data_IF_745462724580
#
_entry.id   IF_745462724580
#
_cell.length_a   1.000
_cell.length_b   1.000
_cell.length_c   1.000
_cell.angle_alpha   90.00
_cell.angle_beta   90.00
_cell.angle_gamma   90.00
#
_symmetry.space_group_name_H-M   'P 1'
#
loop_
_entity.id
_entity.type
_entity.pdbx_description
1 polymer ?
#
# COMPACT_ATOMS: atom_id res chain seq x y z
N UNK A 1 -27.72 57.87 -63.99
CA UNK A 1 -27.26 56.42 -63.14
C UNK A 1 -27.04 55.26 -64.27
N UNK A 2 -25.72 54.71 -63.78
CA UNK A 2 -25.24 53.31 -64.13
C UNK A 2 -24.17 53.10 -63.52
N UNK A 3 -24.34 52.22 -62.44
CA UNK A 3 -23.36 51.64 -61.86
C UNK A 3 -22.11 50.72 -62.35
N UNK A 4 -21.14 50.96 -62.36
CA UNK A 4 -20.05 49.68 -63.06
C UNK A 4 -19.47 49.40 -61.49
N UNK A 5 -19.26 47.78 -61.75
CA UNK A 5 -18.78 47.18 -60.72
C UNK A 5 -17.48 47.04 -60.08
N UNK A 6 -16.80 46.72 -59.07
CA UNK A 6 -16.14 46.17 -58.65
C UNK A 6 -16.30 45.24 -56.97
N UNK A 7 -15.70 44.35 -57.98
CA UNK A 7 -15.71 43.29 -56.58
C UNK A 7 -13.83 43.47 -56.26
N UNK A 8 -14.50 42.97 -55.46
CA UNK A 8 -12.47 42.91 -54.10
C UNK A 8 -13.72 41.80 -53.11
N UNK A 9 -13.57 40.22 -53.69
CA UNK A 9 -13.75 39.32 -52.65
C UNK A 9 -11.81 39.09 -51.70
N UNK A 10 -12.45 39.94 -50.63
CA UNK A 10 -11.23 39.57 -49.13
C UNK A 10 -11.95 38.43 -48.98
N UNK A 11 -11.01 37.64 -49.79
CA UNK A 11 -11.19 35.65 -49.06
C UNK A 11 -10.23 36.22 -47.30
N UNK A 12 -11.16 36.25 -46.18
CA UNK A 12 -10.50 36.03 -44.82
C UNK A 12 -10.35 34.55 -44.71
N UNK A 13 -8.70 33.95 -45.01
CA UNK A 13 -7.81 33.14 -44.46
C UNK A 13 -8.07 32.88 -42.86
N UNK A 14 -9.30 32.24 -42.78
CA UNK A 14 -9.29 32.23 -41.31
C UNK A 14 -8.72 30.79 -40.99
N UNK A 15 -7.02 30.98 -40.44
CA UNK A 15 -6.22 30.10 -40.41
C UNK A 15 -6.78 29.46 -38.97
N UNK A 16 -7.51 28.40 -39.28
CA UNK A 16 -7.84 28.08 -37.60
C UNK A 16 -6.93 26.79 -37.48
N UNK A 17 -5.88 28.06 -36.28
CA UNK A 17 -4.87 27.19 -36.03
C UNK A 17 -5.61 26.23 -34.05
N UNK A 18 -5.80 25.33 -35.26
CA UNK A 18 -5.91 23.95 -34.11
C UNK A 18 -4.94 23.73 -33.55
N UNK A 19 -4.74 24.53 -32.19
CA UNK A 19 -3.83 23.71 -31.15
C UNK A 19 -4.06 22.41 -30.56
N UNK A 20 -3.43 21.73 -31.38
CA UNK A 20 -3.62 20.19 -31.15
C UNK A 20 -3.15 20.24 -29.61
N UNK A 21 -4.12 19.73 -28.36
CA UNK A 21 -3.84 19.76 -27.18
C UNK A 21 -2.69 19.06 -27.03
N UNK A 22 -1.41 19.30 -27.00
CA UNK A 22 -0.48 19.02 -26.48
C UNK A 22 -0.65 18.17 -25.33
N UNK A 23 -0.50 16.77 -25.87
CA UNK A 23 -0.48 15.51 -24.21
C UNK A 23 0.66 15.63 -23.57
N UNK A 24 0.54 16.18 -22.20
CA UNK A 24 1.52 15.88 -21.39
C UNK A 24 2.62 15.01 -21.39
N UNK A 25 3.92 15.49 -21.24
CA UNK A 25 4.91 14.06 -21.60
C UNK A 25 4.72 13.13 -20.29
N UNK A 26 4.70 13.35 -19.37
CA UNK A 26 4.50 12.35 -18.27
C UNK A 26 3.53 11.71 -18.10
N UNK A 27 3.61 10.59 -17.43
CA UNK A 27 2.47 9.84 -17.00
C UNK A 27 2.50 10.36 -15.56
N UNK A 28 1.25 10.35 -14.87
CA UNK A 28 1.30 10.26 -13.53
C UNK A 28 0.04 9.65 -12.72
N UNK A 29 0.88 8.95 -11.67
CA UNK A 29 0.61 8.43 -10.94
C UNK A 29 0.20 8.68 -9.38
N UNK A 30 -1.04 8.28 -8.60
CA UNK A 30 -1.04 8.87 -7.69
C UNK A 30 -2.07 7.65 -7.04
N UNK A 31 -1.94 7.86 -5.07
CA UNK A 31 -3.02 6.71 -4.49
C UNK A 31 -1.70 6.12 -2.97
N UNK A 32 -1.83 4.98 -2.56
CA UNK A 32 -1.80 4.68 -1.70
C UNK A 32 0.11 4.46 -1.25
N UNK A 33 0.24 5.47 0.16
CA UNK A 33 1.74 5.26 0.39
C UNK A 33 1.99 4.25 0.43
N UNK A 34 1.24 3.04 0.66
CA UNK A 34 2.27 1.62 0.66
C UNK A 34 2.39 0.89 -0.78
N UNK A 35 1.64 1.45 -1.45
CA UNK A 35 2.25 0.67 -3.21
C UNK A 35 3.14 2.03 -3.96
N UNK A 36 3.20 3.32 -3.54
CA UNK A 36 3.92 4.18 -3.87
C UNK A 36 5.78 4.10 -3.46
N UNK A 37 6.56 3.21 -2.57
CA UNK A 37 7.52 2.43 -3.31
C UNK A 37 7.62 1.65 -4.38
N UNK A 38 6.84 0.69 -4.35
CA UNK A 38 6.75 -0.55 -5.64
C UNK A 38 6.66 0.39 -6.88
N UNK A 39 5.71 1.16 -7.58
CA UNK A 39 5.62 2.19 -7.98
C UNK A 39 6.27 3.13 -8.51
N UNK A 40 6.98 3.84 -7.97
CA UNK A 40 8.47 4.25 -8.22
C UNK A 40 9.94 3.51 -8.26
N UNK A 41 9.39 2.01 -8.16
CA UNK A 41 10.68 1.48 -8.50
C UNK A 41 10.41 1.11 -9.88
N UNK A 42 9.26 0.81 -9.96
CA UNK A 42 8.72 0.56 -11.84
C UNK A 42 9.07 1.81 -12.28
N UNK A 43 8.65 2.92 -12.05
CA UNK A 43 9.05 4.20 -12.79
C UNK A 43 10.63 4.54 -12.96
N UNK A 44 11.26 4.07 -12.30
CA UNK A 44 12.70 3.90 -12.58
C UNK A 44 13.19 3.00 -13.09
N UNK A 45 12.91 1.95 -13.47
CA UNK A 45 12.89 0.74 -14.26
C UNK A 45 13.10 1.06 -15.80
N UNK A 46 11.61 1.60 -16.13
CA UNK A 46 10.69 1.78 -17.27
C UNK A 46 11.59 3.24 -18.06
N UNK A 47 11.89 4.08 -17.15
CA UNK A 47 12.92 5.24 -17.29
C UNK A 47 14.67 4.80 -17.77
N UNK A 48 15.27 3.95 -16.85
CA UNK A 48 16.37 3.17 -17.37
C UNK A 48 16.27 2.41 -18.93
N UNK A 49 15.15 1.68 -18.57
CA UNK A 49 15.44 0.69 -19.78
C UNK A 49 15.21 1.41 -21.41
N UNK A 50 13.83 2.36 -21.17
CA UNK A 50 13.32 3.01 -22.13
C UNK A 50 14.21 4.58 -22.73
N UNK A 51 14.79 5.06 -21.79
CA UNK A 51 15.23 6.17 -22.06
C UNK A 51 14.04 7.26 -21.64
N UNK A 52 13.00 7.16 -21.63
CA UNK A 52 11.34 7.77 -21.61
C UNK A 52 11.50 8.69 -19.95
N UNK A 53 10.94 9.61 -19.80
CA UNK A 53 10.69 10.52 -18.77
C UNK A 53 10.07 9.41 -17.92
N UNK A 54 10.40 9.61 -16.61
CA UNK A 54 10.06 8.81 -15.08
C UNK A 54 8.71 9.16 -15.29
N UNK A 55 7.46 8.47 -14.94
CA UNK A 55 6.26 9.04 -14.36
C UNK A 55 6.63 9.58 -12.92
N UNK A 56 5.75 10.74 -12.85
CA UNK A 56 5.28 11.32 -12.00
C UNK A 56 4.65 10.25 -10.69
N UNK A 57 5.53 10.23 -10.01
CA UNK A 57 4.55 9.72 -8.78
C UNK A 57 4.07 10.46 -7.60
N UNK A 58 2.70 10.24 -7.09
CA UNK A 58 2.82 10.98 -5.90
C UNK A 58 1.34 10.22 -4.73
N UNK A 59 2.41 10.19 -3.70
CA UNK A 59 1.41 9.55 -2.10
C UNK A 59 0.34 10.66 -1.77
N UNK A 60 -1.15 10.09 -2.27
CA UNK A 60 -2.52 10.44 -1.72
C UNK A 60 -3.50 10.06 -0.82
N UNK A 61 -2.69 8.54 -0.41
CA UNK A 61 -3.61 7.59 0.30
C UNK A 61 -4.16 6.88 -0.75
N UNK A 62 -5.02 5.86 -0.37
CA UNK A 62 -6.10 4.60 -1.03
C UNK A 62 -7.04 6.03 -1.21
N UNK A 63 -7.92 6.08 -0.39
CA UNK A 63 -9.22 6.99 -0.95
C UNK A 63 -8.72 8.38 -1.57
N UNK A 64 -7.83 9.09 -0.64
CA UNK A 64 -7.75 10.49 -1.76
C UNK A 64 -6.76 10.42 -2.75
N UNK A 65 -6.00 9.19 -3.41
CA UNK A 65 -5.90 8.90 -5.04
C UNK A 65 -7.24 8.19 -5.71
N UNK A 66 -8.09 7.26 -5.70
CA UNK A 66 -9.19 7.46 -6.15
C UNK A 66 -9.90 8.49 -6.43
N UNK A 67 -9.86 9.39 -5.44
CA UNK A 67 -11.23 11.01 -5.44
C UNK A 67 -10.28 11.51 -6.63
N UNK A 68 -8.99 11.86 -6.90
CA UNK A 68 -8.47 12.09 -7.87
C UNK A 68 -8.19 11.63 -9.18
N UNK A 69 -7.93 10.54 -8.92
CA UNK A 69 -7.99 9.50 -10.10
C UNK A 69 -9.81 9.58 -11.03
N UNK A 70 -10.81 9.45 -9.86
CA UNK A 70 -11.90 9.40 -10.47
C UNK A 70 -12.58 10.83 -11.06
N UNK A 71 -11.68 11.87 -10.80
CA UNK A 71 -11.98 13.59 -11.46
C UNK A 71 -12.64 13.56 -12.45
N UNK A 72 -12.21 12.58 -13.61
CA UNK A 72 -12.57 12.55 -14.87
C UNK A 72 -11.26 12.43 -15.94
N UNK A 73 -11.41 12.24 -17.18
CA UNK A 73 -10.71 11.95 -18.22
C UNK A 73 -9.62 13.12 -18.63
N UNK A 74 -9.01 12.86 -19.84
CA UNK A 74 -7.60 14.08 -20.35
C UNK A 74 -6.45 14.11 -19.16
N UNK A 75 -6.08 15.64 -19.52
CA UNK A 75 -4.61 15.56 -19.38
C UNK A 75 -4.25 16.28 -18.13
N UNK A 76 -5.40 16.95 -17.49
CA UNK A 76 -5.28 17.51 -15.86
C UNK A 76 -5.76 16.28 -15.02
N UNK A 77 -5.95 14.53 -15.20
CA UNK A 77 -6.10 13.76 -14.09
C UNK A 77 -5.23 13.11 -14.37
N UNK A 78 -4.79 12.27 -13.22
CA UNK A 78 -4.10 11.09 -12.96
C UNK A 78 -4.42 9.78 -14.00
N UNK A 79 -3.36 9.16 -14.55
CA UNK A 79 -3.81 8.01 -15.36
C UNK A 79 -4.00 6.78 -14.52
N UNK A 80 -2.74 6.42 -13.45
CA UNK A 80 -3.32 5.57 -13.04
C UNK A 80 -2.70 6.02 -10.83
N UNK A 81 -4.31 4.88 -10.27
CA UNK A 81 -3.92 4.89 -8.85
C UNK A 81 -3.62 3.95 -8.60
N UNK A 82 -2.72 3.39 -7.63
CA UNK A 82 -2.24 2.80 -6.74
C UNK A 82 -3.21 2.26 -5.48
N UNK A 83 -3.50 1.07 -4.99
CA UNK A 83 -4.52 0.86 -3.58
C UNK A 83 -4.03 -0.05 -3.14
N UNK A 84 -3.81 0.30 -1.92
CA UNK A 84 -3.82 -1.34 -0.39
C UNK A 84 -5.11 -1.77 -0.25
N UNK A 85 -6.23 -1.72 -0.73
CA UNK A 85 -7.52 -2.25 -0.23
C UNK A 85 -8.15 -2.25 -2.08
N UNK A 86 -8.22 -3.07 -3.03
CA UNK A 86 -9.74 -3.15 -3.50
C UNK A 86 -10.32 -1.23 -3.70
N UNK A 87 -11.07 -1.13 -4.94
CA UNK A 87 -11.59 -0.10 -5.27
C UNK A 87 -12.98 -0.35 -4.54
N UNK A 88 -14.01 0.62 -4.14
CA UNK A 88 -14.81 0.75 -3.21
C UNK A 88 -16.20 0.58 -4.32
N UNK A 89 -17.53 0.38 -4.17
CA UNK A 89 -18.39 0.78 -5.22
C UNK A 89 -18.98 2.60 -5.22
N UNK A 90 -18.89 2.93 -4.16
CA UNK A 90 -18.65 4.25 -4.00
C UNK A 90 -17.53 4.72 -4.57
N UNK A 91 -16.26 4.68 -5.02
CA UNK A 91 -15.64 5.25 -5.77
C UNK A 91 -15.64 4.54 -7.06
N UNK A 92 -15.65 3.40 -7.52
CA UNK A 92 -16.13 3.30 -8.87
C UNK A 92 -17.50 3.63 -9.40
N UNK A 93 -18.13 4.32 -8.56
CA UNK A 93 -19.89 5.29 -9.12
C UNK A 93 -19.56 6.56 -9.67
N UNK A 94 -18.27 6.82 -8.22
CA UNK A 94 -18.16 8.16 -8.88
C UNK A 94 -17.27 8.78 -10.06
N UNK A 95 -16.45 7.17 -10.14
CA UNK A 95 -15.15 7.26 -11.77
C UNK A 95 -16.36 7.13 -12.50
N UNK A 96 -17.06 6.39 -12.84
CA UNK A 96 -18.75 6.19 -14.07
C UNK A 96 -19.35 7.46 -14.11
N UNK A 97 -19.34 7.86 -13.11
CA UNK A 97 -20.04 9.12 -13.36
C UNK A 97 -19.13 10.86 -13.81
N UNK A 98 -17.87 10.15 -13.85
CA UNK A 98 -17.20 11.56 -14.26
C UNK A 98 -16.89 11.03 -15.26
N UNK A 99 -17.31 9.87 -16.09
CA UNK A 99 -16.84 9.01 -17.45
C UNK A 99 -15.27 8.59 -17.54
N UNK A 100 -15.02 8.18 -15.85
CA UNK A 100 -14.22 7.06 -16.02
C UNK A 100 -14.17 5.97 -15.89
N UNK A 101 -14.87 4.99 -17.33
CA UNK A 101 -15.72 3.88 -17.36
C UNK A 101 -14.83 2.68 -17.60
N UNK A 102 -13.61 3.07 -18.15
CA UNK A 102 -12.92 1.77 -18.60
C UNK A 102 -11.40 2.14 -18.02
N UNK A 103 -11.57 0.78 -17.08
CA UNK A 103 -10.59 1.05 -15.70
C UNK A 103 -10.22 -0.45 -15.68
N UNK A 104 -8.87 -0.90 -15.93
CA UNK A 104 -8.14 -1.66 -15.74
C UNK A 104 -7.56 -2.18 -13.84
N UNK A 105 -8.03 -3.32 -13.73
CA UNK A 105 -7.69 -3.44 -12.32
C UNK A 105 -6.20 -4.31 -12.32
N UNK A 106 -5.64 -4.45 -11.58
CA UNK A 106 -4.51 -5.46 -11.14
C UNK A 106 -4.19 -5.18 -9.60
N UNK A 107 -4.19 -6.61 -9.36
CA UNK A 107 -3.72 -7.17 -8.05
C UNK A 107 -2.30 -7.72 -8.11
N UNK A 108 -1.13 -6.59 -7.74
CA UNK A 108 -0.07 -6.30 -8.23
C UNK A 108 0.98 -7.73 -7.05
N UNK A 109 0.27 -7.69 -6.05
CA UNK A 109 0.70 -8.49 -4.87
C UNK A 109 0.24 -8.12 -3.59
N UNK A 110 1.12 -9.15 -2.50
CA UNK A 110 0.22 -8.82 -0.96
C UNK A 110 1.52 -7.99 -0.48
N UNK A 111 0.83 -6.75 0.63
CA UNK A 111 1.86 -6.74 1.22
C UNK A 111 1.90 -7.33 2.55
N UNK A 112 2.65 -8.40 3.33
CA UNK A 112 2.55 -8.51 4.41
C UNK A 112 3.53 -8.36 5.55
N UNK A 113 3.35 -8.10 6.69
CA UNK A 113 4.24 -7.58 8.11
C UNK A 113 4.55 -8.40 8.84
N UNK A 114 5.21 -8.77 9.21
CA UNK A 114 5.93 -9.78 10.68
C UNK A 114 5.97 -9.09 11.69
N UNK A 115 5.45 -9.89 12.42
CA UNK A 115 6.17 -9.63 14.17
C UNK A 115 6.94 -10.62 14.01
N UNK A 116 8.38 -10.61 14.42
CA UNK A 116 8.82 -12.30 14.34
C UNK A 116 10.18 -11.96 15.62
N UNK A 117 10.23 -12.95 16.23
CA UNK A 117 11.54 -12.92 17.05
C UNK A 117 12.95 -14.14 17.09
N UNK A 118 13.89 -13.73 17.19
CA UNK A 118 14.64 -14.97 17.11
C UNK A 118 14.34 -16.34 17.37
N UNK A 119 14.75 -17.25 16.65
CA UNK A 119 14.84 -18.55 16.44
C UNK A 119 14.85 -19.29 17.75
N UNK A 120 16.34 -18.72 18.86
CA UNK A 120 16.77 -19.07 19.71
C UNK A 120 15.74 -18.71 20.93
N UNK A 121 14.64 -18.14 20.63
CA UNK A 121 13.61 -18.54 21.79
C UNK A 121 12.87 -19.36 22.08
N UNK A 122 12.53 -19.97 23.38
CA UNK A 122 11.78 -20.82 23.28
C UNK A 122 10.55 -20.93 23.49
N UNK A 123 9.74 -19.74 23.54
CA UNK A 123 8.30 -19.17 23.76
C UNK A 123 7.75 -19.37 22.14
N UNK A 124 6.44 -20.25 22.26
CA UNK A 124 5.68 -20.11 21.18
C UNK A 124 4.61 -18.59 20.81
N UNK A 125 4.91 -17.94 20.17
CA UNK A 125 4.50 -16.64 20.63
C UNK A 125 3.13 -16.96 19.71
N UNK A 126 1.78 -16.69 19.70
CA UNK A 126 0.44 -16.38 19.53
C UNK A 126 -0.39 -15.33 20.46
N UNK A 127 -0.24 -14.33 19.79
CA UNK A 127 -1.40 -13.14 20.43
C UNK A 127 -2.46 -12.42 19.55
N UNK A 128 -3.76 -12.14 19.77
CA UNK A 128 -4.36 -11.37 19.15
C UNK A 128 -3.41 -10.07 18.61
N UNK A 129 -4.23 -9.24 17.74
CA UNK A 129 -3.80 -7.78 17.66
C UNK A 129 -4.26 -6.98 18.78
N UNK A 130 -5.11 -7.23 19.40
CA UNK A 130 -5.84 -6.34 20.74
C UNK A 130 -4.16 -6.25 21.62
N UNK A 131 -3.86 -7.60 21.91
CA UNK A 131 -2.52 -7.75 22.64
C UNK A 131 -1.33 -7.31 22.55
N UNK A 132 -1.40 -6.81 21.06
CA UNK A 132 0.03 -6.53 20.69
C UNK A 132 -0.02 -5.21 20.66
N UNK A 133 -1.66 -4.69 20.63
CA UNK A 133 -1.50 -2.73 20.35
C UNK A 133 -1.95 -2.72 21.77
N UNK A 134 -1.92 -3.16 22.95
CA UNK A 134 -1.64 -3.24 24.51
C UNK A 134 -0.35 -3.16 24.61
N UNK A 135 0.79 -3.93 23.96
CA UNK A 135 1.59 -3.73 24.02
C UNK A 135 2.65 -2.58 23.50
N UNK A 136 2.15 -2.16 22.39
CA UNK A 136 2.78 -1.23 21.74
C UNK A 136 2.03 0.49 21.33
N UNK A 137 0.96 0.64 21.67
CA UNK A 137 0.08 1.64 21.82
C UNK A 137 0.50 2.77 22.68
N UNK A 138 0.62 4.17 22.38
CA UNK A 138 1.33 5.14 23.15
C UNK A 138 0.13 5.21 24.64
N UNK A 139 -0.97 5.10 24.14
CA UNK A 139 -2.41 5.27 24.99
C UNK A 139 -3.41 3.99 25.04
N UNK A 140 -3.83 3.18 25.80
CA UNK A 140 -4.56 2.17 26.27
C UNK A 140 -5.90 2.37 27.28
N UNK A 141 -6.53 1.52 27.41
CA UNK A 141 -8.13 1.59 27.87
C UNK A 141 -7.23 0.90 29.54
N UNK A 142 -7.04 2.17 30.53
CA UNK A 142 -6.35 1.89 32.07
C UNK A 142 -7.83 2.06 32.94
N UNK A 143 -8.32 1.35 33.41
CA UNK A 143 -9.26 1.51 34.65
C UNK A 143 -10.77 1.95 33.88
N UNK A 144 -10.97 1.56 32.61
CA UNK A 144 -11.49 2.68 31.86
C UNK A 144 -11.69 3.80 31.49
N UNK A 145 -10.53 4.20 31.22
CA UNK A 145 -9.89 5.60 30.66
C UNK A 145 -9.17 5.25 29.86
N UNK A 146 -9.31 5.66 28.72
CA UNK A 146 -7.81 6.01 27.86
C UNK A 146 -6.85 6.73 27.91
N UNK A 147 -5.98 6.34 28.29
CA UNK A 147 -4.44 6.51 29.30
C UNK A 147 -3.29 6.39 28.93
N UNK A 148 -1.97 6.79 28.86
CA UNK A 148 -0.57 6.53 28.71
C UNK A 148 -0.35 5.36 29.07
N UNK A 149 0.16 4.44 28.35
CA UNK A 149 0.02 3.20 28.38
C UNK A 149 1.21 2.45 29.71
N UNK A 150 0.67 1.49 30.75
CA UNK A 150 1.52 1.25 31.92
C UNK A 150 1.98 -0.02 32.19
N UNK A 151 1.93 -0.43 30.68
CA UNK A 151 2.24 -1.62 30.34
C UNK A 151 3.89 -2.03 30.19
N UNK A 152 5.07 -2.75 30.82
CA UNK A 152 6.21 -2.63 31.19
C UNK A 152 6.23 -4.18 30.32
N UNK A 153 5.53 -5.23 30.69
CA UNK A 153 6.26 -7.06 30.76
C UNK A 153 5.16 -7.42 29.79
N UNK A 154 5.52 -8.60 29.04
CA UNK A 154 4.14 -9.25 28.26
C UNK A 154 3.45 -10.00 29.13
N UNK A 155 3.83 -10.51 30.39
CA UNK A 155 2.39 -11.25 31.21
C UNK A 155 1.53 -10.02 31.90
N UNK A 156 2.03 -8.73 31.63
CA UNK A 156 0.71 -7.71 32.04
C UNK A 156 -0.13 -7.44 31.19
N UNK A 157 0.02 -8.17 29.61
CA UNK A 157 -1.09 -8.11 28.68
C UNK A 157 -1.48 -9.49 28.56
N UNK A 158 -1.50 -10.96 28.64
CA UNK A 158 -1.70 -11.80 28.24
C UNK A 158 -1.24 -12.55 29.97
N UNK A 159 -1.51 -12.89 31.01
CA UNK A 159 -0.89 -13.79 31.79
C UNK A 159 -0.25 -14.97 31.45
N UNK A 160 -0.27 -15.71 30.08
CA UNK A 160 0.22 -16.78 29.69
C UNK A 160 1.00 -16.63 28.71
N UNK A 161 1.71 -15.07 28.76
CA UNK A 161 2.37 -14.48 27.96
C UNK A 161 4.32 -14.73 29.45
N UNK A 162 5.75 -15.02 28.97
CA UNK A 162 6.29 -15.04 29.52
C UNK A 162 6.55 -13.35 30.50
N UNK A 163 7.06 -13.41 31.80
CA UNK A 163 7.57 -12.31 32.40
C UNK A 163 8.55 -11.68 32.05
N UNK A 164 8.90 -11.61 30.86
CA UNK A 164 10.11 -10.56 29.98
C UNK A 164 9.50 -9.44 29.94
N UNK A 165 10.24 -8.24 30.02
CA UNK A 165 10.30 -6.90 29.36
C UNK A 165 9.62 -6.91 27.75
N UNK A 166 8.84 -5.56 27.84
CA UNK A 166 8.13 -5.58 26.51
C UNK A 166 9.39 -5.05 25.14
N UNK A 167 10.55 -5.50 24.31
CA UNK A 167 11.40 -4.89 24.05
C UNK A 167 10.55 -5.32 22.58
N UNK A 168 10.50 -4.21 21.56
CA UNK A 168 9.84 -4.45 20.11
C UNK A 168 11.11 -2.95 19.19
N UNK A 169 11.12 -4.23 18.74
CA UNK A 169 12.25 -2.91 17.20
C UNK A 169 11.26 -3.32 16.48
N UNK A 170 11.19 -1.57 15.62
CA UNK A 170 10.60 -1.66 14.27
C UNK A 170 11.17 -0.37 13.35
N UNK A 171 10.84 -0.31 12.31
CA UNK A 171 11.05 0.59 11.51
C UNK A 171 10.40 2.68 12.52
N UNK A 172 11.24 3.03 11.41
CA UNK A 172 11.11 4.34 12.15
C UNK A 172 9.52 5.54 11.84
N UNK A 173 9.02 7.15 12.42
CA UNK A 173 7.81 6.86 11.22
C UNK A 173 7.88 7.90 10.12
N UNK A 174 9.03 7.40 9.39
CA UNK A 174 9.07 7.93 8.08
C UNK A 174 9.14 6.26 7.04
N UNK A 175 8.96 5.00 7.86
CA UNK A 175 9.23 4.02 7.03
C UNK A 175 7.63 3.73 6.50
N UNK A 176 7.52 3.25 5.61
CA UNK A 176 6.37 2.89 4.37
C UNK A 176 5.54 1.44 5.58
N UNK A 177 6.49 0.79 5.78
CA UNK A 177 6.52 -0.46 6.76
C UNK A 177 5.42 0.00 8.09
N UNK A 178 5.80 0.98 8.51
CA UNK A 178 5.87 1.68 9.61
C UNK A 178 3.90 2.35 9.93
N UNK A 179 3.97 2.57 8.38
CA UNK A 179 2.63 3.39 7.93
C UNK A 179 1.55 2.00 7.86
N UNK A 180 2.03 1.19 7.26
CA UNK A 180 1.41 0.04 7.32
C UNK A 180 1.20 -0.46 7.97
N UNK A 181 1.97 -0.79 9.13
CA UNK A 181 1.81 -1.21 10.52
C UNK A 181 0.60 -0.78 11.09
N UNK A 182 0.78 0.80 11.38
CA UNK A 182 0.09 1.38 12.03
C UNK A 182 -1.88 1.34 11.52
N UNK A 183 -1.92 1.13 9.97
CA UNK A 183 -2.98 0.92 9.14
C UNK A 183 -3.74 -0.15 9.49
N UNK A 184 -3.02 -1.45 9.60
CA UNK A 184 -3.51 -2.73 9.75
C UNK A 184 -3.42 -3.32 11.27
N UNK A 185 -2.41 -3.02 11.56
CA UNK A 185 -2.31 -4.00 12.94
C UNK A 185 -2.20 -2.89 14.06
N UNK A 186 -2.23 -2.23 14.09
CA UNK A 186 -2.29 -1.08 15.43
C UNK A 186 -3.69 -0.47 15.16
N UNK A 187 -4.77 -0.01 13.90
CA UNK A 187 -6.13 -0.04 14.48
C UNK A 187 -6.74 -1.09 14.01
N UNK A 188 -6.20 -2.25 13.98
CA UNK A 188 -7.05 -3.45 13.50
C UNK A 188 -7.12 -4.03 15.48
N UNK A 189 -5.96 -3.97 15.92
CA UNK A 189 -5.96 -4.74 17.52
C UNK A 189 -6.94 -3.13 18.47
N UNK A 190 -6.70 -1.95 17.84
CA UNK A 190 -7.23 -0.95 18.61
C UNK A 190 -8.84 -1.59 18.69
N UNK A 191 -9.78 -1.76 17.43
CA UNK A 191 -10.71 -1.86 17.39
C UNK A 191 -11.01 -3.37 17.75
N UNK A 192 -10.13 -4.07 18.34
CA UNK A 192 -10.28 -5.96 19.09
C UNK A 192 -10.63 -5.23 20.91
N UNK A 193 -10.10 -3.77 21.18
CA UNK A 193 -10.45 -3.80 22.57
C UNK A 193 -12.28 -3.61 22.78
N UNK A 194 -12.69 -4.23 23.93
CA UNK A 194 -14.13 -3.96 24.71
C UNK A 194 -14.34 -2.92 24.43
N UNK A 195 -13.12 -1.65 25.40
CA UNK A 195 -13.24 -0.17 25.50
C UNK A 195 -13.37 0.31 24.52
N UNK A 196 -12.93 0.25 22.97
CA UNK A 196 -13.27 0.59 21.58
C UNK A 196 -14.51 0.17 20.77
N UNK A 197 -15.02 -1.42 21.18
CA UNK A 197 -16.61 -1.74 20.71
C UNK A 197 -17.48 -1.10 21.16
N UNK A 198 -17.48 -0.82 22.82
CA UNK A 198 -18.44 -0.34 23.54
C UNK A 198 -18.63 1.01 23.31
N UNK A 199 -17.50 1.48 23.16
CA UNK A 199 -17.30 3.04 22.90
C UNK A 199 -18.04 3.64 22.38
N UNK A 200 -18.61 2.99 21.44
CA UNK A 200 -19.44 3.90 20.38
C UNK A 200 -18.18 4.54 19.31
N UNK A 201 -17.20 4.49 18.96
CA UNK A 201 -16.13 5.08 18.33
C UNK A 201 -16.00 5.01 17.21
N UNK A 202 -15.73 6.02 16.20
CA UNK A 202 -15.87 5.64 14.70
C UNK A 202 -14.59 5.65 14.06
N UNK A 203 -14.14 5.42 12.55
CA UNK A 203 -12.88 5.14 12.52
C UNK A 203 -12.06 6.52 12.44
N UNK A 204 -12.66 7.84 12.06
CA UNK A 204 -12.07 8.80 12.79
C UNK A 204 -11.21 8.58 14.16
N UNK A 205 -11.99 8.26 14.82
CA UNK A 205 -11.56 8.34 16.55
C UNK A 205 -10.28 7.55 16.36
N UNK A 206 -10.46 6.06 16.16
CA UNK A 206 -9.60 4.96 15.83
C UNK A 206 -8.33 5.85 14.84
N UNK A 207 -8.09 6.55 13.76
CA UNK A 207 -7.62 7.22 13.42
C UNK A 207 -6.47 8.27 14.38
N UNK A 208 -7.25 8.99 15.01
CA UNK A 208 -6.69 9.91 15.77
C UNK A 208 -5.91 9.37 16.74
N UNK A 209 -6.89 8.23 17.87
CA UNK A 209 -6.20 7.85 19.01
C UNK A 209 -5.44 6.35 19.19
N UNK A 210 -5.42 5.36 18.33
CA UNK A 210 -5.08 4.34 17.87
C UNK A 210 -3.77 4.22 16.87
N UNK A 211 -3.30 5.50 16.61
CA UNK A 211 -1.98 5.29 15.58
C UNK A 211 -0.94 5.38 15.80
N UNK A 212 -0.72 6.41 17.25
CA UNK A 212 0.51 6.95 18.38
C UNK A 212 0.69 5.52 18.95
N UNK A 213 2.25 5.00 18.56
CA UNK A 213 3.02 4.12 19.45
C UNK A 213 3.68 4.52 20.01
N UNK A 214 4.31 3.75 21.29
CA UNK A 214 4.83 4.71 22.34
C UNK A 214 6.29 4.83 22.22
N UNK A 215 6.69 5.81 22.94
CA UNK A 215 7.97 6.10 22.94
C UNK A 215 8.80 6.12 24.06
N UNK A 216 7.91 5.59 25.28
CA UNK A 216 8.36 5.63 26.42
C UNK A 216 9.64 4.23 26.86
N UNK A 217 10.16 3.16 25.65
CA UNK A 217 11.44 2.45 26.23
C UNK A 217 10.66 1.25 25.43
N UNK A 218 9.39 1.22 25.66
CA UNK A 218 9.43 -0.26 25.17
C UNK A 218 9.31 -1.07 23.71
N UNK A 219 8.86 0.10 22.93
CA UNK A 219 9.08 0.16 21.24
C UNK A 219 10.82 1.13 20.92
N UNK A 220 11.39 0.73 19.56
CA UNK A 220 12.45 0.93 19.90
C UNK A 220 12.31 1.06 18.36
N UNK A 221 12.67 2.18 17.75
CA UNK A 221 13.28 2.57 16.49
C UNK A 221 14.62 2.12 16.07
N UNK A 222 14.30 1.57 14.88
CA UNK A 222 16.11 1.01 14.73
C UNK A 222 16.42 1.28 13.20
N UNK A 223 15.96 2.37 13.16
CA UNK A 223 16.39 2.93 11.49
C UNK A 223 15.61 2.17 10.11
N UNK A 224 16.02 3.19 8.76
CA UNK A 224 15.23 2.66 7.80
C UNK A 224 15.78 1.36 6.80
N UNK A 225 16.85 0.82 7.32
CA UNK A 225 17.70 -0.73 7.44
C UNK A 225 16.77 -1.48 8.17
N UNK A 226 15.71 -2.10 7.28
CA UNK A 226 15.27 -3.80 8.31
C UNK A 226 16.29 -4.87 8.85
N UNK A 227 17.37 -4.66 8.25
CA UNK A 227 18.01 -5.78 8.19
C UNK A 227 19.03 -5.59 9.77
N UNK A 228 19.02 -4.39 10.49
CA UNK A 228 19.18 -4.31 11.67
C UNK A 228 18.41 -4.16 12.49
N UNK A 229 17.02 -4.37 12.41
CA UNK A 229 16.27 -4.91 13.26
C UNK A 229 16.01 -6.86 13.51
N UNK A 230 16.81 -7.48 12.51
CA UNK A 230 17.33 -8.86 12.06
C UNK A 230 18.49 -9.21 13.39
N UNK A 231 19.17 -8.34 13.49
CA UNK A 231 20.59 -8.25 13.80
C UNK A 231 20.25 -8.08 15.45
N UNK A 232 19.06 -7.27 15.60
CA UNK A 232 18.90 -7.06 17.19
C UNK A 232 17.96 -8.08 17.79
N UNK A 233 17.57 -9.19 16.82
CA UNK A 233 16.73 -10.15 17.12
C UNK A 233 18.01 -10.93 17.48
N UNK A 234 18.47 -11.21 16.48
CA UNK A 234 19.87 -11.93 17.06
C UNK A 234 20.54 -11.93 18.10
N UNK A 235 20.75 -10.96 18.68
CA UNK A 235 21.54 -10.38 19.54
C UNK A 235 20.54 -10.15 20.84
N UNK A 236 19.55 -10.23 20.84
CA UNK A 236 18.57 -10.19 21.82
C UNK A 236 17.21 -11.13 21.65
N UNK A 237 17.81 -12.72 21.92
CA UNK A 237 16.43 -13.49 22.00
C UNK A 237 15.34 -13.01 22.32
N UNK A 238 15.08 -12.31 23.09
CA UNK A 238 13.48 -12.10 24.30
C UNK A 238 13.15 -11.23 23.55
N UNK A 239 13.43 -10.07 22.13
CA UNK A 239 13.00 -8.64 21.88
C UNK A 239 12.59 -9.60 20.78
N UNK A 240 11.23 -8.77 20.49
CA UNK A 240 10.66 -8.65 18.90
C UNK A 240 11.19 -7.75 17.93
N UNK A 241 10.30 -7.98 16.97
CA UNK A 241 10.85 -6.71 15.41
C UNK A 241 9.56 -6.86 14.47
N UNK A 242 9.35 -5.62 14.23
CA UNK A 242 8.19 -5.46 12.79
C UNK A 242 9.14 -5.56 11.89
N UNK A 243 8.66 -5.70 10.44
CA UNK A 243 9.25 -5.57 9.45
C UNK A 243 8.51 -6.08 7.95
N UNK A 244 8.90 -6.14 7.39
CA UNK A 244 7.95 -6.96 5.89
C UNK A 244 8.18 -8.10 5.99
N UNK A 245 7.49 -9.27 5.45
CA UNK A 245 7.67 -10.74 5.84
C UNK A 245 8.83 -11.10 4.76
N UNK A 246 9.10 -10.44 3.72
CA UNK A 246 10.50 -10.91 3.20
C UNK A 246 12.03 -11.13 3.65
N UNK A 247 12.04 -10.36 5.12
CA UNK A 247 13.09 -10.47 6.24
C UNK A 247 12.94 -11.70 6.92
N UNK A 248 12.05 -11.78 7.31
CA UNK A 248 11.80 -13.32 8.08
C UNK A 248 11.72 -14.68 7.22
N UNK A 249 11.40 -14.22 6.39
CA UNK A 249 11.77 -15.42 5.16
C UNK A 249 13.26 -15.61 4.77
N UNK A 250 13.57 -14.27 4.47
CA UNK A 250 15.13 -14.24 3.64
C UNK A 250 16.07 -14.64 5.07
N UNK A 251 15.58 -15.20 6.56
CA UNK A 251 16.20 -14.99 7.78
C UNK A 251 15.71 -16.28 8.34
N UNK A 252 14.94 -16.72 7.77
CA UNK A 252 14.32 -18.44 8.57
C UNK A 252 15.07 -19.39 9.43
N UNK A 253 16.24 -19.23 8.98
CA UNK A 253 17.48 -20.04 10.06
C UNK A 253 17.46 -19.30 11.25
N UNK A 254 17.04 -18.01 11.30
CA UNK A 254 17.47 -17.00 12.44
C UNK A 254 16.57 -16.36 12.97
N UNK A 255 15.16 -16.39 12.61
CA UNK A 255 14.16 -15.97 13.30
C UNK A 255 12.68 -16.61 13.14
N UNK A 256 12.21 -16.63 13.74
CA UNK A 256 10.44 -17.18 13.80
C UNK A 256 9.53 -16.25 13.76
N UNK A 257 8.46 -16.09 13.34
CA UNK A 257 6.81 -15.25 13.04
C UNK A 257 6.59 -15.37 14.42
N UNK A 258 6.32 -14.35 14.91
CA UNK A 258 5.11 -14.43 15.78
C UNK A 258 3.71 -14.28 14.84
N UNK A 259 2.65 -15.47 16.14
CA UNK A 259 1.10 -16.18 15.43
C UNK A 259 0.43 -14.84 15.84
N UNK A 260 -0.57 -14.85 14.74
CA UNK A 260 -1.54 -13.81 15.43
C UNK A 260 -2.86 -14.64 15.21
N UNK A 261 -3.57 -14.41 16.50
CA UNK A 261 -4.89 -15.73 16.23
C UNK A 261 -4.75 -17.01 16.19
N UNK A 262 -3.34 -17.60 16.51
CA UNK A 262 -3.17 -18.82 15.80
C UNK A 262 -2.70 -19.42 14.51
N UNK A 263 -2.41 -17.88 13.38
CA UNK A 263 -2.48 -17.69 12.23
C UNK A 263 -0.97 -17.63 12.20
N UNK A 264 0.03 -18.06 11.41
CA UNK A 264 1.65 -18.00 11.26
C UNK A 264 1.80 -17.19 9.77
N UNK A 265 2.25 -15.85 10.07
CA UNK A 265 3.22 -15.05 8.88
C UNK A 265 3.34 -16.24 7.78
N UNK A 266 3.11 -16.55 6.51
CA UNK A 266 3.39 -17.59 5.36
C UNK A 266 3.17 -16.74 4.02
N UNK A 267 3.68 -17.44 2.84
CA UNK A 267 3.43 -16.59 1.58
C UNK A 267 1.64 -17.17 1.40
N UNK A 268 1.44 -18.53 1.85
CA UNK A 268 0.11 -18.84 1.66
C UNK A 268 -1.09 -18.24 2.40
N UNK A 269 -0.35 -18.49 3.53
CA UNK A 269 -1.55 -16.92 4.77
C UNK A 269 -1.68 -15.60 4.75
N UNK A 270 -0.31 -15.08 3.71
CA UNK A 270 -0.59 -13.95 3.33
C UNK A 270 -1.33 -13.85 2.17
N UNK A 271 -1.20 -14.88 1.49
CA UNK A 271 -1.91 -14.59 -0.12
C UNK A 271 -3.26 -15.00 -0.09
N UNK A 272 -3.65 -15.31 1.36
CA UNK A 272 -5.24 -15.69 1.46
C UNK A 272 -5.69 -14.70 2.66
N UNK A 273 -5.26 -13.91 3.32
CA UNK A 273 -5.92 -12.92 3.81
C UNK A 273 -6.12 -13.43 5.08
N UNK A 274 -5.72 -14.96 5.14
CA UNK A 274 -6.00 -15.30 6.68
C UNK A 274 -5.10 -14.92 7.78
N UNK A 275 -3.85 -14.00 7.57
CA UNK A 275 -2.73 -14.10 8.39
C UNK A 275 -3.38 -12.04 8.54
N UNK A 276 -3.29 -11.52 9.94
CA UNK A 276 -4.24 -10.53 9.59
C UNK A 276 -3.46 -8.87 9.80
N UNK A 277 -2.31 -8.98 9.15
CA UNK A 277 -1.55 -8.06 9.23
C UNK A 277 -0.65 -9.00 7.66
N UNK A 278 -2.03 -8.63 6.68
CA UNK A 278 -1.62 -8.83 5.34
C UNK A 278 -2.57 -7.67 4.79
N UNK A 279 -2.33 -7.46 3.34
CA UNK A 279 -3.58 -6.89 2.20
C UNK A 279 -3.03 -6.89 0.85
N UNK A 280 -3.80 -6.75 -0.10
CA UNK A 280 -3.66 -6.51 -1.24
C UNK A 280 -3.24 -5.38 -1.66
N UNK A 281 -2.00 -5.01 -2.76
CA UNK A 281 -1.69 -4.18 -3.09
C UNK A 281 -2.11 -4.34 -4.98
N UNK A 282 -3.12 -3.33 -5.19
CA UNK A 282 -3.35 -2.77 -6.43
C UNK A 282 -2.69 -1.65 -7.17
N UNK A 283 -2.94 -1.46 -8.20
CA UNK A 283 -2.72 -0.60 -9.01
C UNK A 283 -4.11 -0.55 -10.09
N UNK A 284 -4.87 0.53 -10.40
CA UNK A 284 -5.65 1.01 -11.45
C UNK A 284 -5.16 1.93 -12.85
N UNK A 285 -5.91 1.43 -14.09
CA UNK A 285 -5.11 1.95 -15.37
C UNK A 285 -6.49 2.81 -16.05
N UNK A 286 -6.30 3.84 -16.00
CA UNK A 286 -7.29 4.68 -16.36
C UNK A 286 -7.11 4.72 -18.28
N UNK A 287 -7.89 3.42 -18.83
CA UNK A 287 -7.82 2.78 -20.05
C UNK A 287 -8.07 4.11 -21.26
N UNK A 288 -9.22 4.59 -21.22
CA UNK A 288 -8.85 6.21 -21.76
C UNK A 288 -8.12 6.73 -21.99
N UNK A 289 -6.68 6.98 -20.96
CA UNK A 289 -5.91 7.24 -21.57
C UNK A 289 -5.04 6.75 -22.29
N UNK A 290 -4.49 4.88 -22.69
CA UNK A 290 -3.74 4.59 -23.49
C UNK A 290 -3.76 5.19 -24.78
N UNK A 291 -2.67 5.35 -25.57
CA UNK A 291 -2.66 5.86 -26.61
C UNK A 291 -2.79 7.30 -26.87
N UNK A 292 -3.30 8.46 -25.72
CA UNK A 292 -3.10 9.62 -25.92
C UNK A 292 -2.09 9.75 -24.57
N UNK A 293 -1.58 9.37 -23.95
CA UNK A 293 -0.60 9.38 -22.94
C UNK A 293 0.67 9.24 -23.60
N UNK A 294 2.04 9.62 -23.53
CA UNK A 294 3.04 8.94 -24.16
C UNK A 294 3.51 8.10 -23.27
N UNK A 295 4.16 6.78 -24.07
CA UNK A 295 4.63 5.53 -23.34
C UNK A 295 4.07 5.15 -22.22
N UNK A 296 2.28 5.01 -22.00
CA UNK A 296 1.45 4.63 -21.13
C UNK A 296 1.70 3.41 -21.31
N UNK A 297 1.97 3.02 -22.51
CA UNK A 297 1.10 1.01 -22.59
C UNK A 297 2.78 0.24 -22.25
N UNK A 298 3.95 1.04 -22.17
CA UNK A 298 5.45 0.21 -22.15
C UNK A 298 5.38 0.53 -20.99
N UNK A 299 5.04 1.68 -20.05
CA UNK A 299 4.98 1.70 -18.58
C UNK A 299 4.25 0.58 -18.39
N UNK A 300 3.32 -0.08 -18.69
CA UNK A 300 1.92 -0.96 -18.05
C UNK A 300 2.79 -2.28 -17.92
N UNK A 301 3.16 -2.27 -19.40
CA UNK A 301 4.29 -3.92 -19.54
C UNK A 301 5.38 -3.59 -19.21
N UNK A 302 6.32 -2.79 -18.21
CA UNK A 302 7.19 -3.02 -17.62
C UNK A 302 7.15 -3.47 -16.32
N UNK A 303 5.86 -2.83 -15.57
CA UNK A 303 4.94 -2.74 -14.58
C UNK A 303 4.88 -4.22 -14.30
N UNK A 304 4.01 -4.76 -15.25
CA UNK A 304 3.44 -5.97 -15.18
C UNK A 304 4.43 -7.04 -15.81
N UNK A 305 5.84 -7.18 -15.68
CA UNK A 305 6.55 -7.63 -16.76
C UNK A 305 6.94 -9.27 -15.42
N UNK A 306 7.16 -9.98 -15.96
CA UNK A 306 7.98 -10.90 -14.78
C UNK A 306 9.07 -10.53 -14.29
N UNK A 307 10.09 -9.54 -14.19
CA UNK A 307 11.46 -8.95 -14.01
C UNK A 307 10.78 -8.41 -12.46
N UNK A 308 9.36 -7.97 -12.81
CA UNK A 308 8.93 -6.49 -11.30
C UNK A 308 7.74 -7.61 -10.61
N UNK A 309 7.18 -8.42 -11.54
CA UNK A 309 5.77 -8.99 -10.57
C UNK A 309 6.21 -10.98 -9.82
N UNK A 310 7.40 -11.20 -10.60
CA UNK A 310 7.51 -12.95 -10.59
C UNK A 310 7.89 -13.03 -9.19
N UNK A 311 7.99 -14.32 -8.75
CA UNK A 311 9.31 -14.65 -7.28
C UNK A 311 10.50 -14.19 -8.18
N UNK A 312 11.31 -13.74 -6.75
CA UNK A 312 12.94 -12.97 -6.95
C UNK A 312 12.63 -11.68 -8.27
N UNK A 313 11.56 -11.24 -8.58
CA UNK A 313 11.58 -9.76 -9.26
C UNK A 313 11.84 -8.90 -8.82
N UNK A 314 12.20 -7.68 -8.82
CA UNK A 314 12.51 -6.28 -8.12
C UNK A 314 11.77 -5.67 -6.99
N UNK A 315 10.19 -5.93 -7.20
CA UNK A 315 9.17 -5.95 -6.17
C UNK A 315 9.28 -6.56 -5.29
N UNK A 316 9.50 -7.98 -5.17
CA UNK A 316 9.72 -9.24 -4.18
C UNK A 316 10.78 -8.68 -3.86
N UNK A 317 12.18 -8.13 -3.98
CA UNK A 317 13.46 -7.29 -3.30
C UNK A 317 12.99 -6.34 -2.61
N UNK A 318 11.76 -6.02 -2.64
CA UNK A 318 11.37 -4.75 -2.02
C UNK A 318 10.55 -4.71 -1.03
N UNK A 319 10.66 -5.96 -0.98
CA UNK A 319 9.44 -6.68 -0.03
C UNK A 319 7.69 -7.03 -0.33
N UNK A 320 7.79 -6.70 -1.51
CA UNK A 320 6.40 -6.92 -1.85
C UNK A 320 6.34 -8.75 -1.86
N UNK A 321 4.93 -9.32 -1.27
CA UNK A 321 4.71 -10.62 -1.65
C UNK A 321 4.33 -11.05 -2.97
N UNK A 322 5.11 -12.01 -3.73
CA UNK A 322 4.39 -12.08 -5.20
C UNK A 322 2.95 -13.05 -4.91
N UNK A 323 1.78 -13.10 -6.15
CA UNK A 323 0.96 -13.71 -6.79
C UNK A 323 1.23 -14.57 -6.92
N UNK A 324 0.39 -16.27 -6.62
CA UNK A 324 0.67 -17.46 -7.31
C UNK A 324 0.74 -17.08 -8.64
N UNK A 325 1.58 -17.83 -9.41
CA UNK A 325 2.45 -17.86 -11.03
C UNK A 325 0.40 -17.48 -11.80
N UNK A 326 -0.14 -18.74 -11.47
CA UNK A 326 -1.03 -18.56 -12.33
C UNK A 326 -2.33 -17.36 -12.42
N UNK A 327 -2.20 -16.87 -10.80
CA UNK A 327 -3.30 -15.35 -11.28
C UNK A 327 -2.36 -14.26 -11.40
N UNK A 328 -0.79 -14.60 -11.10
CA UNK A 328 -0.11 -12.80 -11.73
C UNK A 328 -0.10 -13.23 -13.19
N UNK A 329 -0.09 -14.07 -13.83
CA UNK A 329 -0.26 -14.35 -15.51
C UNK A 329 -1.45 -13.76 -16.08
N UNK A 330 -2.64 -13.81 -15.32
CA UNK A 330 -4.01 -13.83 -15.18
C UNK A 330 -3.92 -12.09 -15.46
N UNK A 331 -3.67 -11.40 -14.46
CA UNK A 331 -3.77 -10.32 -13.91
C UNK A 331 -2.67 -9.61 -14.97
N UNK A 332 -1.47 -9.65 -15.42
CA UNK A 332 -0.63 -9.47 -16.30
C UNK A 332 -1.43 -9.20 -18.10
N UNK A 333 -2.03 -10.33 -18.38
CA UNK A 333 -2.91 -10.45 -20.03
C UNK A 333 -3.82 -9.31 -19.46
N UNK A 334 -4.45 -9.74 -18.64
CA UNK A 334 -6.02 -8.52 -18.36
C UNK A 334 -5.61 -7.20 -18.10
N UNK A 335 -4.42 -6.78 -17.68
CA UNK A 335 -4.08 -5.26 -17.93
C UNK A 335 -3.36 -4.91 -18.92
N UNK A 336 -2.35 -5.64 -19.98
CA UNK A 336 -1.77 -5.19 -20.77
C UNK A 336 -2.31 -5.17 -22.05
N UNK A 337 -3.94 -5.80 -21.74
CA UNK A 337 -4.78 -5.54 -23.33
C UNK A 337 -5.80 -4.59 -22.70
N UNK A 338 -5.56 -4.06 -21.54
CA UNK A 338 -7.13 -2.93 -21.23
C UNK A 338 -7.60 -3.49 -21.27
N UNK A 339 -8.06 -4.81 -20.52
CA UNK A 339 -9.50 -5.42 -19.80
C UNK A 339 -10.09 -4.20 -18.87
N UNK A 340 -11.78 -3.98 -19.29
CA UNK A 340 -12.33 -2.98 -17.70
C UNK A 340 -12.32 -4.34 -16.85
N UNK A 341 -12.26 -3.42 -16.27
CA UNK A 341 -12.65 -4.41 -14.31
C UNK A 341 -14.47 -4.58 -14.35
N UNK A 342 -14.84 -5.22 -13.93
CA UNK A 342 -16.47 -5.51 -13.72
C UNK A 342 -17.04 -4.63 -12.57
N UNK A 343 -17.81 -3.61 -12.55
CA UNK A 343 -18.28 -3.70 -10.99
C UNK A 343 -18.01 -4.11 -9.99
N UNK A 344 -17.55 -3.49 -8.90
CA UNK A 344 -17.31 -3.60 -7.55
C UNK A 344 -19.11 -4.39 -6.90
N UNK A 345 -18.92 -5.82 -6.48
CA UNK A 345 -20.10 -5.55 -5.08
C UNK A 345 -19.95 -4.85 -4.07
N UNK A 346 -19.03 -3.83 -3.24
CA UNK A 346 -19.45 -3.72 -2.16
C UNK A 346 -18.31 -2.29 -2.02
#
# INVERSE_FOLDING_TARGET
MSFVKLSASALAIAAVSATAAMARDQIRIVGSSTVFPYTQAAAEEFANQTGAPAPIVESTGTGGGFQVFCGGIGEGHPDITGASRAIKKSEFDLCVQNGVTEISEALIGNDGLSMSVARANDFDWDMTLGEMFLALAAEVPVDGEWKANPYKMWNEINADFPATPITVYGPPPTSGTRDAWVEIAMHGGCKQLDFVKSGGFDSKWVNENCSRMRTDGPFIEAGENDNLIVQQLVANPNAHGIFGYSFLYENADKLKGVKFGGVEPTFDTIATYDYPISRPLFFYVKNAHRGVIPNMQEFIEEYMSDAALQQGGYLAERGMTPLPEAKMKEVQAAVIEGVAMSAPTK
#
